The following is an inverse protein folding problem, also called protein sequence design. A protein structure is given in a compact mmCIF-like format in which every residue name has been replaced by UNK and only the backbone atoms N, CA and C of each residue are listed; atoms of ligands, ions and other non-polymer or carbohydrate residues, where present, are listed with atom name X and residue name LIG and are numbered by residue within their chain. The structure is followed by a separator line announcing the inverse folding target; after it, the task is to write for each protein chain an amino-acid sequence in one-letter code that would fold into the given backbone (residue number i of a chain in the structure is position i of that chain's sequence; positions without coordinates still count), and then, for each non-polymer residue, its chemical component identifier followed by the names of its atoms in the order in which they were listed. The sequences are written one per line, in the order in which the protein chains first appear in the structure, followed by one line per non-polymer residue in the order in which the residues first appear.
data_IF_685196164641
#
_entry.id   IF_685196164641
#
_cell.length_a   1.000
_cell.length_b   1.000
_cell.length_c   1.000
_cell.angle_alpha   90.00
_cell.angle_beta   90.00
_cell.angle_gamma   90.00
#
_symmetry.space_group_name_H-M   'P 1'
#
loop_
_entity.id
_entity.type
_entity.pdbx_description
1 polymer ?
#
# COMPACT_ATOMS: atom_id res chain seq x y z
N UNK A 1 -16.14 -8.29 -16.85
CA UNK A 1 -15.09 -7.23 -16.86
C UNK A 1 -15.00 -7.56 -15.28
N UNK A 2 -13.64 -7.73 -14.86
CA UNK A 2 -13.56 -7.70 -13.11
C UNK A 2 -13.52 -6.15 -12.69
N UNK A 3 -14.56 -6.40 -11.54
CA UNK A 3 -15.00 -5.38 -10.84
C UNK A 3 -13.74 -4.18 -10.33
N UNK A 4 -12.87 -4.63 -9.55
CA UNK A 4 -11.32 -4.34 -9.50
C UNK A 4 -10.61 -3.48 -10.79
N UNK A 5 -10.64 -4.36 -11.75
CA UNK A 5 -10.32 -3.27 -13.14
C UNK A 5 -11.16 -1.89 -13.36
N UNK A 6 -12.22 -2.61 -13.00
CA UNK A 6 -13.18 -1.20 -13.40
C UNK A 6 -13.06 0.12 -12.52
N UNK A 7 -12.97 -0.32 -11.12
CA UNK A 7 -12.22 0.52 -10.05
C UNK A 7 -11.17 0.70 -10.38
N UNK A 8 -10.65 0.63 -11.53
CA UNK A 8 -8.72 1.44 -11.46
C UNK A 8 -7.25 0.88 -10.45
N UNK A 9 -7.67 -0.33 -9.97
CA UNK A 9 -7.28 -1.37 -9.64
C UNK A 9 -6.46 -2.01 -10.34
N UNK A 10 -4.57 -2.10 -10.00
CA UNK A 10 -3.85 -2.77 -11.01
C UNK A 10 -4.11 -4.21 -9.74
N UNK A 11 -3.74 -5.14 -10.59
CA UNK A 11 -3.48 -6.66 -9.99
C UNK A 11 -2.54 -6.42 -8.39
N UNK A 12 -1.70 -5.60 -8.60
CA UNK A 12 -0.79 -6.06 -7.45
C UNK A 12 -1.71 -5.43 -5.87
N UNK A 13 -2.31 -4.37 -6.29
CA UNK A 13 -2.97 -3.83 -5.34
C UNK A 13 -4.14 -4.50 -4.95
N UNK A 14 -4.77 -5.57 -6.14
CA UNK A 14 -5.65 -5.68 -5.47
C UNK A 14 -5.28 -7.19 -4.50
N UNK A 15 -4.66 -7.68 -5.13
CA UNK A 15 -3.75 -9.00 -4.52
C UNK A 15 -3.17 -8.38 -3.07
N UNK A 16 -2.51 -7.41 -2.70
CA UNK A 16 -2.36 -6.55 -1.92
C UNK A 16 -3.25 -6.30 -0.69
N UNK A 17 -4.63 -5.85 -0.75
CA UNK A 17 -5.58 -5.35 -0.49
C UNK A 17 -6.36 -6.85 0.08
N UNK A 18 -6.83 -7.66 -0.79
CA UNK A 18 -6.96 -9.16 -0.44
C UNK A 18 -6.39 -10.09 0.77
N UNK A 19 -4.35 -9.86 0.74
CA UNK A 19 -3.47 -10.42 1.39
C UNK A 19 -3.95 -9.65 3.07
N UNK A 20 -4.26 -8.00 2.77
CA UNK A 20 -4.17 -7.65 4.27
C UNK A 20 -5.64 -8.27 4.86
N UNK A 21 -6.67 -8.08 4.57
CA UNK A 21 -7.99 -8.66 4.93
C UNK A 21 -7.80 -9.90 5.29
N UNK A 22 -7.08 -10.20 4.88
CA UNK A 22 -6.92 -12.28 5.13
C UNK A 22 -5.53 -12.43 6.48
N UNK A 23 -4.77 -11.24 6.77
CA UNK A 23 -4.15 -10.58 7.64
C UNK A 23 -4.67 -10.49 9.38
N UNK A 24 -5.43 -9.70 8.68
CA UNK A 24 -6.88 -9.07 10.02
C UNK A 24 -7.45 -10.49 10.73
N UNK A 25 -8.15 -11.26 9.51
CA UNK A 25 -8.74 -12.38 9.73
C UNK A 25 -7.84 -12.92 10.62
N UNK A 26 -6.77 -13.24 10.87
CA UNK A 26 -5.99 -14.29 11.82
C UNK A 26 -6.02 -13.93 13.32
N UNK A 27 -6.12 -15.04 14.21
CA UNK A 27 -5.39 -15.28 15.29
C UNK A 27 -5.05 -13.96 15.87
N UNK A 28 -5.17 -13.10 17.18
CA UNK A 28 -4.74 -12.54 17.78
C UNK A 28 -2.63 -12.76 17.93
N UNK A 29 -2.57 -13.76 18.07
CA UNK A 29 -1.07 -14.68 18.76
C UNK A 29 -0.22 -14.06 17.02
N UNK A 30 -0.84 -14.46 16.29
CA UNK A 30 -0.21 -14.65 14.75
C UNK A 30 -0.44 -13.06 14.17
N UNK A 31 -1.33 -12.46 14.34
CA UNK A 31 -1.76 -11.57 13.85
C UNK A 31 -0.49 -10.06 13.97
N UNK A 32 0.07 -10.45 15.18
CA UNK A 32 1.14 -9.33 15.27
C UNK A 32 2.52 -9.98 14.32
N UNK A 33 2.92 -10.51 14.31
CA UNK A 33 4.09 -11.48 13.31
C UNK A 33 3.26 -11.19 11.90
N UNK A 34 2.00 -11.19 11.51
CA UNK A 34 1.75 -10.71 10.32
C UNK A 34 1.95 -9.44 9.91
N UNK A 35 1.31 -8.83 10.75
CA UNK A 35 1.22 -7.42 10.57
C UNK A 35 2.57 -6.57 10.16
N UNK A 36 3.63 -6.74 10.37
CA UNK A 36 4.83 -6.50 10.22
C UNK A 36 4.91 -6.46 8.59
N UNK A 37 4.38 -7.41 7.87
CA UNK A 37 4.44 -7.02 6.18
C UNK A 37 3.59 -5.90 5.47
N UNK A 38 2.51 -5.68 6.42
CA UNK A 38 2.05 -4.19 5.92
C UNK A 38 2.95 -2.88 6.05
N UNK A 39 3.60 -3.18 6.54
CA UNK A 39 5.09 -1.82 6.97
C UNK A 39 5.51 -1.90 5.40
N UNK A 40 5.60 -0.53 5.10
CA UNK A 40 6.30 -0.32 3.78
C UNK A 40 6.41 1.22 4.11
N UNK A 41 8.00 1.48 4.44
CA UNK A 41 8.86 2.54 4.72
C UNK A 41 9.26 3.22 3.11
N UNK A 42 8.56 3.14 2.08
CA UNK A 42 9.27 3.87 0.75
C UNK A 42 8.85 5.42 0.05
N UNK A 43 9.93 6.03 0.42
CA UNK A 43 9.48 7.58 0.47
C UNK A 43 10.07 7.66 -0.87
N UNK A 44 8.64 8.04 -2.04
CA UNK A 44 9.01 8.35 -3.91
C UNK A 44 9.27 9.84 -3.80
N UNK A 45 10.45 10.00 -4.07
CA UNK A 45 11.02 11.19 -4.94
C UNK A 45 11.00 11.60 -6.33
N UNK A 46 10.17 12.07 -7.00
CA UNK A 46 9.42 12.34 -8.31
C UNK A 46 11.20 13.67 -8.97
N UNK A 47 11.72 13.36 -9.71
CA UNK A 47 12.62 14.18 -9.94
C UNK A 47 12.36 14.67 -11.65
N UNK A 48 12.01 15.58 -11.78
CA UNK A 48 11.90 16.66 -12.79
C UNK A 48 12.69 17.48 -13.62
N UNK A 49 13.28 17.59 -14.72
CA UNK A 49 14.69 19.12 -14.96
C UNK A 49 15.47 18.66 -14.27
N UNK A 50 15.84 17.80 -13.81
CA UNK A 50 17.05 17.07 -13.24
C UNK A 50 17.32 17.94 -12.06
N UNK A 51 16.22 18.04 -10.97
CA UNK A 51 16.37 18.30 -9.71
C UNK A 51 14.83 17.18 -9.27
N UNK A 52 14.88 17.00 -7.51
CA UNK A 52 13.81 16.30 -7.12
C UNK A 52 13.12 17.74 -6.73
N UNK A 53 11.57 17.06 -7.04
CA UNK A 53 10.33 17.67 -7.19
C UNK A 53 10.43 17.49 -5.35
N UNK A 54 10.52 18.91 -4.80
CA UNK A 54 10.48 19.04 -3.10
C UNK A 54 8.61 18.10 -2.56
N UNK A 55 9.01 17.30 -1.75
CA UNK A 55 8.00 15.96 -2.00
C UNK A 55 7.04 17.07 -0.50
N UNK A 56 6.20 17.41 -1.17
CA UNK A 56 5.16 18.26 0.27
C UNK A 56 4.36 17.25 0.94
N UNK A 57 5.13 16.68 1.85
CA UNK A 57 4.60 15.70 2.05
C UNK A 57 2.72 16.17 2.79
N UNK A 58 2.19 15.45 2.45
CA UNK A 58 0.73 15.26 2.73
C UNK A 58 0.13 15.00 4.09
N UNK A 59 0.14 15.81 4.95
CA UNK A 59 0.04 15.95 6.21
C UNK A 59 -1.79 15.26 6.04
N UNK A 60 -2.07 13.85 6.23
CA UNK A 60 -3.24 13.44 6.47
C UNK A 60 -3.62 14.34 7.86
N UNK A 61 -4.83 15.41 7.62
CA UNK A 61 -5.00 16.09 8.84
C UNK A 61 -6.74 15.26 9.35
#
# INVERSE_FOLDING_TARGET
MAIWRAAGLNYINYSNIAASLVRKALKPELRAQAARREESHIKMTKWKEGKPEQTQQQQIK
#
